data_IF_367990209734
#
_entry.id   IF_367990209734
#
_cell.length_a   1.000
_cell.length_b   1.000
_cell.length_c   1.000
_cell.angle_alpha   90.00
_cell.angle_beta   90.00
_cell.angle_gamma   90.00
#
_symmetry.space_group_name_H-M   'P 1'
#
loop_
_entity.id
_entity.type
_entity.pdbx_description
1 polymer ?
#
# COMPACT_ATOMS: atom_id res chain seq x y z
N UNK A 1 -0.73 28.27 31.05
CA UNK A 1 0.14 27.27 30.30
C UNK A 1 1.67 27.08 30.23
N UNK A 2 2.87 26.63 30.62
CA UNK A 2 3.99 27.29 31.08
C UNK A 2 4.42 26.87 29.42
N UNK A 3 5.13 27.90 28.88
CA UNK A 3 5.75 27.57 27.43
C UNK A 3 6.92 27.14 27.87
N UNK A 4 6.92 25.73 26.82
CA UNK A 4 8.54 24.58 27.19
C UNK A 4 9.27 25.45 26.17
N UNK A 5 10.25 25.72 26.96
CA UNK A 5 11.61 26.84 25.91
C UNK A 5 12.41 25.31 25.54
N UNK A 6 12.12 24.92 24.24
CA UNK A 6 13.21 23.78 23.67
C UNK A 6 14.80 24.09 24.34
N UNK A 7 15.57 23.58 24.97
CA UNK A 7 16.77 24.19 25.02
C UNK A 7 17.54 23.86 23.90
N UNK A 8 18.22 24.57 22.96
CA UNK A 8 19.37 23.97 22.11
C UNK A 8 20.53 23.27 23.07
N UNK A 9 21.09 22.76 23.07
CA UNK A 9 22.15 22.14 23.65
C UNK A 9 23.02 21.81 22.38
N UNK A 10 23.93 23.04 22.24
CA UNK A 10 25.17 23.66 21.63
C UNK A 10 25.63 21.50 21.88
N UNK A 11 25.60 20.94 20.67
CA UNK A 11 25.91 19.23 20.12
C UNK A 11 27.90 19.64 20.77
N UNK A 12 28.86 19.67 20.85
CA UNK A 12 30.23 19.86 21.35
C UNK A 12 30.38 18.45 20.59
N UNK A 13 30.94 17.84 19.31
CA UNK A 13 31.52 16.58 19.46
C UNK A 13 31.30 16.80 17.41
N UNK A 14 31.78 15.74 16.89
CA UNK A 14 31.98 15.18 15.75
C UNK A 14 30.15 14.83 15.83
N UNK A 15 29.63 15.41 14.57
CA UNK A 15 28.41 14.72 14.09
C UNK A 15 27.79 13.33 14.06
N UNK A 16 27.28 13.08 14.56
CA UNK A 16 26.60 11.64 14.83
C UNK A 16 26.23 11.28 13.49
N UNK A 17 27.08 9.75 13.10
CA UNK A 17 26.60 9.30 12.16
C UNK A 17 25.46 9.04 11.44
N UNK A 18 24.96 8.82 10.27
CA UNK A 18 23.53 9.26 9.76
C UNK A 18 23.17 7.50 10.46
N UNK A 19 22.00 7.75 11.08
CA UNK A 19 21.53 6.13 12.03
C UNK A 19 21.33 5.27 10.88
N UNK A 20 22.12 4.00 11.57
CA UNK A 20 22.32 2.98 10.57
C UNK A 20 20.99 2.53 10.92
N UNK A 21 20.21 1.74 9.50
CA UNK A 21 18.58 1.31 9.59
C UNK A 21 18.80 -0.05 10.30
N UNK A 22 18.20 0.16 11.35
CA UNK A 22 18.25 -1.74 11.95
C UNK A 22 16.61 -2.14 12.12
N UNK A 23 16.37 -1.51 11.39
CA UNK A 23 14.41 -2.41 11.47
C UNK A 23 14.09 -2.15 9.74
N UNK A 24 12.80 -2.51 9.42
CA UNK A 24 12.72 -2.51 7.98
C UNK A 24 12.29 -1.49 7.84
N UNK A 25 12.73 -0.73 6.59
CA UNK A 25 12.28 0.76 6.11
C UNK A 25 10.52 0.67 6.05
N UNK A 26 9.93 1.18 7.39
CA UNK A 26 8.73 1.75 6.69
C UNK A 26 8.41 2.68 5.15
N UNK A 27 9.30 3.59 5.08
CA UNK A 27 8.92 4.69 3.37
C UNK A 27 9.25 3.35 2.32
N UNK A 28 10.16 2.60 2.28
CA UNK A 28 10.30 1.53 1.10
C UNK A 28 8.95 0.56 0.98
N UNK A 29 8.49 0.07 2.25
CA UNK A 29 7.01 -0.66 1.96
C UNK A 29 5.65 0.25 1.66
N UNK A 30 5.60 1.52 2.09
CA UNK A 30 4.38 2.07 1.62
C UNK A 30 4.94 2.81 0.16
N UNK A 31 6.12 2.90 -0.70
CA UNK A 31 6.18 2.84 -2.22
C UNK A 31 6.28 2.03 -2.75
N UNK A 32 6.30 1.18 -1.96
CA UNK A 32 6.04 -0.59 -2.54
C UNK A 32 4.17 -0.59 -2.75
N UNK A 33 3.80 -0.55 -1.78
CA UNK A 33 2.14 -0.82 -1.44
C UNK A 33 1.88 0.40 -2.64
N UNK A 34 2.11 1.31 -2.71
CA UNK A 34 1.84 2.75 -3.84
C UNK A 34 1.71 1.84 -5.30
N UNK A 35 3.11 1.08 -5.38
CA UNK A 35 3.57 0.67 -7.02
C UNK A 35 2.70 -0.29 -7.39
N UNK A 36 2.80 -1.62 -6.21
CA UNK A 36 1.39 -2.49 -6.60
C UNK A 36 -0.13 -2.01 -6.52
N UNK A 37 -0.61 -1.21 -6.07
CA UNK A 37 -1.93 -0.40 -5.91
C UNK A 37 -1.92 0.33 -7.61
N UNK A 38 -0.99 1.20 -8.10
CA UNK A 38 -1.12 1.69 -9.32
C UNK A 38 -0.91 0.55 -10.53
N UNK A 39 -0.16 -0.86 -10.05
CA UNK A 39 0.17 -1.82 -11.16
C UNK A 39 -1.57 -2.53 -11.42
N UNK A 40 -2.24 -2.68 -10.21
CA UNK A 40 -3.33 -3.18 -9.77
C UNK A 40 -4.13 -2.68 -11.08
N UNK A 41 -4.62 -1.00 -11.29
CA UNK A 41 -5.37 -0.50 -11.55
C UNK A 41 -5.23 -0.75 -13.44
N UNK A 42 -4.37 -0.57 -13.65
CA UNK A 42 -3.55 -1.05 -15.03
C UNK A 42 -4.04 -2.52 -15.49
N UNK A 43 -3.76 -3.22 -14.54
CA UNK A 43 -4.42 -4.64 -14.92
C UNK A 43 -5.97 -4.54 -14.97
N UNK A 44 -6.51 -3.55 -14.14
CA UNK A 44 -8.37 -3.47 -13.97
C UNK A 44 -8.21 -3.16 -15.44
N UNK A 45 -7.86 -2.34 -15.79
CA UNK A 45 -7.77 -1.26 -17.04
C UNK A 45 -7.58 -2.29 -18.47
N UNK A 46 -6.55 -3.60 -18.55
CA UNK A 46 -6.60 -4.11 -19.88
C UNK A 46 -7.74 -5.18 -19.77
N UNK A 47 -8.41 -5.20 -18.90
CA UNK A 47 -9.37 -6.11 -18.66
C UNK A 47 -10.71 -5.72 -19.49
N UNK A 48 -11.65 -6.43 -20.36
CA UNK A 48 -12.69 -6.31 -20.76
C UNK A 48 -13.97 -6.30 -19.56
N UNK A 49 -15.32 -5.50 -19.76
CA UNK A 49 -16.16 -4.97 -18.50
C UNK A 49 -16.39 -6.36 -18.09
N UNK A 50 -16.53 -7.61 -18.58
CA UNK A 50 -17.28 -8.81 -17.78
C UNK A 50 -15.72 -9.32 -17.08
N UNK A 51 -14.66 -9.59 -17.73
CA UNK A 51 -13.23 -10.09 -17.09
C UNK A 51 -13.11 -9.34 -15.93
N UNK A 52 -13.56 -8.37 -15.98
CA UNK A 52 -12.89 -7.21 -14.54
C UNK A 52 -14.24 -7.37 -13.42
N UNK A 53 -15.64 -8.17 -14.16
CA UNK A 53 -16.13 -8.11 -12.95
C UNK A 53 -16.06 -9.33 -12.42
N UNK A 54 -15.98 -10.09 -13.24
CA UNK A 54 -15.38 -11.70 -12.84
C UNK A 54 -14.03 -11.85 -11.70
N UNK A 55 -13.37 -11.00 -12.01
CA UNK A 55 -11.85 -10.94 -11.38
C UNK A 55 -11.64 -10.52 -10.41
N UNK A 56 -12.62 -9.27 -10.30
CA UNK A 56 -13.00 -8.51 -8.46
C UNK A 56 -13.90 -9.67 -8.14
N UNK A 57 -15.08 -10.49 -7.98
CA UNK A 57 -16.21 -11.35 -7.66
C UNK A 57 -15.22 -12.35 -7.17
N UNK A 58 -14.08 -12.91 -7.91
CA UNK A 58 -13.43 -14.22 -7.86
C UNK A 58 -11.97 -14.00 -6.88
N UNK A 59 -11.43 -12.77 -7.36
CA UNK A 59 -10.03 -13.18 -6.78
C UNK A 59 -10.17 -12.12 -5.67
N UNK A 60 -11.31 -10.90 -5.08
CA UNK A 60 -11.28 -10.15 -4.12
C UNK A 60 -12.32 -10.59 -3.21
N UNK A 61 -13.48 -10.97 -3.63
CA UNK A 61 -14.57 -11.37 -3.21
C UNK A 61 -14.85 -13.11 -2.67
N UNK A 62 -14.09 -13.45 -3.61
CA UNK A 62 -13.67 -14.71 -3.09
C UNK A 62 -14.94 -15.95 -3.58
N UNK A 63 -15.86 -15.38 -4.32
CA UNK A 63 -16.96 -16.20 -4.83
C UNK A 63 -16.51 -17.13 -6.32
N UNK A 64 -16.79 -18.31 -5.88
CA UNK A 64 -16.84 -19.15 -6.99
C UNK A 64 -17.10 -18.94 -8.72
N UNK A 65 -16.47 -19.17 -9.53
CA UNK A 65 -16.96 -19.46 -10.80
C UNK A 65 -18.16 -19.81 -10.90
N UNK A 66 -18.97 -20.69 -10.33
CA UNK A 66 -20.45 -21.45 -10.57
C UNK A 66 -21.21 -20.09 -9.67
N UNK A 67 -20.56 -19.73 -8.83
CA UNK A 67 -21.75 -18.72 -8.05
C UNK A 67 -21.83 -17.38 -9.17
N UNK A 68 -20.75 -17.16 -9.67
CA UNK A 68 -20.78 -16.10 -10.43
C UNK A 68 -21.60 -16.08 -11.47
N UNK A 69 -21.44 -17.48 -12.53
CA UNK A 69 -21.89 -17.98 -13.85
C UNK A 69 -23.59 -17.64 -13.05
N UNK A 70 -24.05 -18.26 -12.03
CA UNK A 70 -25.63 -18.33 -11.61
C UNK A 70 -26.22 -16.86 -11.85
N UNK A 71 -25.48 -16.00 -11.33
CA UNK A 71 -25.21 -14.52 -10.95
C UNK A 71 -26.55 -13.53 -12.36
N UNK A 72 -25.58 -14.32 -13.22
CA UNK A 72 -26.23 -13.91 -14.37
C UNK A 72 -27.10 -14.42 -14.95
N UNK A 73 -27.56 -15.74 -14.57
CA UNK A 73 -28.79 -16.01 -15.70
C UNK A 73 -30.14 -15.78 -14.85
N UNK A 74 -30.07 -14.50 -13.84
CA UNK A 74 -31.24 -13.83 -13.40
C UNK A 74 -31.44 -13.02 -14.21
#
# INVERSE_FOLDING_TARGET
MPKVKARREDYVGTWLPEPIRTAPDVAEDAIHAESVSMAMLLVLETLTPVERAVFVLHDVFGYSHGEICASRAA
#
